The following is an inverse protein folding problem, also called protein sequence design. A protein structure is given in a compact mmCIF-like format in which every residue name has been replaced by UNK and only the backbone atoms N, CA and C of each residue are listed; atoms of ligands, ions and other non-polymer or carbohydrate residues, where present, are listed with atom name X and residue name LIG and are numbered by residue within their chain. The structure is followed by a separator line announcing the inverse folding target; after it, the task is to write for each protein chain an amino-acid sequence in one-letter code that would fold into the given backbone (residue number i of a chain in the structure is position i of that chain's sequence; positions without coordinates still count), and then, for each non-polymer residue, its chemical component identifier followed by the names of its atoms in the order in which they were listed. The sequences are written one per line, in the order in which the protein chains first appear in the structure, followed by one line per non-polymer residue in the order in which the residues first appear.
data_IF_956092222963
#
_entry.id   IF_956092222963
#
_cell.length_a   1.000
_cell.length_b   1.000
_cell.length_c   1.000
_cell.angle_alpha   90.00
_cell.angle_beta   90.00
_cell.angle_gamma   90.00
#
_symmetry.space_group_name_H-M   'P 1'
#
loop_
_entity.id
_entity.type
_entity.pdbx_description
1 polymer ?
#
# COMPACT_ATOMS: atom_id res chain seq x y z
N UNK A 1 -13.22 30.37 60.57
CA UNK A 1 -12.55 29.57 60.30
C UNK A 1 -12.93 28.57 58.58
N UNK A 2 -12.89 29.38 57.47
CA UNK A 2 -12.82 28.99 56.25
C UNK A 2 -11.87 27.88 55.85
N UNK A 3 -12.70 27.37 55.40
CA UNK A 3 -11.71 26.38 55.02
C UNK A 3 -11.93 25.87 53.13
N UNK A 4 -10.66 26.35 52.41
CA UNK A 4 -11.03 26.42 51.30
C UNK A 4 -10.42 24.99 50.84
N UNK A 5 -11.60 24.86 50.26
CA UNK A 5 -11.42 23.12 49.21
C UNK A 5 -10.50 23.55 48.09
N UNK A 6 -9.58 23.50 47.48
CA UNK A 6 -9.08 23.85 46.66
C UNK A 6 -9.09 22.22 45.51
N UNK A 7 -9.88 21.88 44.65
CA UNK A 7 -10.59 21.26 43.94
C UNK A 7 -9.11 21.13 42.75
N UNK A 8 -8.32 20.26 42.77
CA UNK A 8 -7.14 20.45 41.88
C UNK A 8 -7.96 19.26 40.61
N UNK A 9 -8.41 19.80 39.95
CA UNK A 9 -8.85 19.76 38.62
C UNK A 9 -7.76 18.24 37.90
N UNK A 10 -7.57 17.38 38.12
CA UNK A 10 -6.25 16.69 37.52
C UNK A 10 -6.73 16.26 35.70
N UNK A 11 -7.20 17.08 34.86
CA UNK A 11 -7.00 17.46 33.21
C UNK A 11 -6.27 16.10 32.90
N UNK A 12 -7.00 14.76 32.87
CA UNK A 12 -6.46 13.71 32.02
C UNK A 12 -6.02 13.91 30.77
N UNK A 13 -4.84 14.48 30.45
CA UNK A 13 -4.51 14.74 28.98
C UNK A 13 -4.45 13.07 28.29
N UNK A 14 -5.42 13.20 27.74
CA UNK A 14 -5.70 11.94 26.93
C UNK A 14 -4.46 12.08 25.72
N UNK A 15 -3.37 11.40 25.67
CA UNK A 15 -2.19 11.45 25.21
C UNK A 15 -2.79 11.25 23.50
N UNK A 16 -3.54 12.30 22.79
CA UNK A 16 -3.72 12.52 21.15
C UNK A 16 -1.95 12.01 20.58
N UNK A 17 -2.32 10.98 20.57
CA UNK A 17 -1.70 10.01 19.01
C UNK A 17 -1.08 11.28 18.36
N UNK A 18 -0.80 12.02 17.85
CA UNK A 18 0.10 13.32 16.65
C UNK A 18 -0.80 12.27 15.63
N UNK A 19 -0.76 12.94 14.37
CA UNK A 19 -1.71 11.97 13.25
C UNK A 19 -0.12 12.73 12.34
N UNK A 20 -0.04 11.65 11.36
CA UNK A 20 1.49 11.20 10.36
C UNK A 20 1.10 11.80 9.17
N UNK A 21 1.92 12.97 8.80
CA UNK A 21 2.13 12.77 7.13
C UNK A 21 3.50 12.73 6.74
N UNK A 22 3.63 12.16 5.85
CA UNK A 22 4.58 11.91 5.03
C UNK A 22 4.62 12.25 3.35
N UNK A 23 5.45 13.08 2.68
CA UNK A 23 5.75 12.96 1.96
C UNK A 23 6.87 12.43 0.89
N UNK A 24 6.56 11.58 -0.43
CA UNK A 24 7.23 11.07 -1.06
C UNK A 24 7.30 11.20 -2.60
N UNK A 25 8.07 11.30 -3.28
CA UNK A 25 8.23 11.72 -4.71
C UNK A 25 8.17 10.19 -5.34
N UNK A 26 7.39 9.73 -6.28
CA UNK A 26 7.10 8.39 -7.08
C UNK A 26 7.61 8.46 -8.31
N UNK A 27 8.64 7.45 -8.83
CA UNK A 27 9.46 7.53 -10.05
C UNK A 27 8.76 6.42 -10.51
N UNK A 28 8.47 6.22 -11.47
CA UNK A 28 7.63 5.33 -12.14
C UNK A 28 8.07 5.52 -14.13
N UNK A 29 8.65 4.46 -15.19
CA UNK A 29 8.58 4.86 -16.25
C UNK A 29 7.22 5.45 -17.23
N UNK A 30 6.19 5.77 -16.24
CA UNK A 30 5.11 6.71 -17.27
C UNK A 30 5.07 7.30 -15.81
N UNK A 31 5.22 7.81 -15.28
CA UNK A 31 4.90 8.92 -13.75
C UNK A 31 6.11 9.27 -13.00
N UNK A 32 5.83 10.79 -12.87
CA UNK A 32 6.88 11.41 -12.17
C UNK A 32 6.32 12.57 -11.33
N UNK A 33 6.16 12.16 -9.57
CA UNK A 33 5.00 13.20 -8.84
C UNK A 33 5.14 12.88 -7.87
N UNK A 34 4.76 13.76 -6.74
CA UNK A 34 4.88 13.13 -5.50
C UNK A 34 3.38 12.66 -5.06
N UNK A 35 3.48 11.89 -3.61
CA UNK A 35 2.61 11.52 -3.09
C UNK A 35 2.96 12.29 -1.31
N UNK A 36 1.44 13.30 -0.90
CA UNK A 36 1.23 13.20 0.06
C UNK A 36 0.29 12.06 1.07
N UNK A 37 0.70 10.90 2.20
CA UNK A 37 -0.18 10.45 3.16
C UNK A 37 -0.04 10.77 4.32
N UNK A 38 -1.34 10.83 4.51
CA UNK A 38 -1.45 11.21 5.88
C UNK A 38 -2.61 10.16 6.93
N UNK A 39 -2.22 9.81 7.85
CA UNK A 39 -2.55 8.58 8.65
C UNK A 39 -3.06 9.56 9.96
N UNK A 40 -4.40 8.74 10.18
CA UNK A 40 -4.97 9.53 11.41
C UNK A 40 -6.03 8.33 12.27
N UNK A 41 -5.43 7.75 12.99
CA UNK A 41 -5.54 6.45 13.60
C UNK A 41 -5.93 5.13 12.57
N UNK A 42 -7.18 5.02 12.11
CA UNK A 42 -7.61 3.89 11.22
C UNK A 42 -7.69 3.95 9.72
N UNK A 43 -7.85 5.33 9.32
CA UNK A 43 -7.65 6.07 8.09
C UNK A 43 -6.51 6.53 7.48
N UNK A 44 -6.42 6.17 6.47
CA UNK A 44 -4.98 6.71 5.37
C UNK A 44 -5.84 7.57 4.51
N UNK A 45 -5.07 9.02 4.49
CA UNK A 45 -5.84 9.64 2.68
C UNK A 45 -4.10 9.62 1.85
N UNK A 46 -3.94 9.33 1.17
CA UNK A 46 -3.06 9.72 -0.33
C UNK A 46 -3.27 10.61 -1.31
N UNK A 47 -2.92 11.86 -1.33
CA UNK A 47 -2.88 12.47 -2.33
C UNK A 47 -1.87 12.56 -3.44
N UNK A 48 -2.38 11.98 -4.39
CA UNK A 48 -1.03 12.32 -5.61
C UNK A 48 -1.00 13.50 -6.75
N UNK A 49 0.13 13.82 -7.00
CA UNK A 49 0.36 14.78 -7.75
C UNK A 49 1.38 14.77 -8.75
N UNK A 50 0.84 14.62 -10.14
CA UNK A 50 1.26 15.13 -11.22
C UNK A 50 0.89 16.05 -11.67
N UNK A 51 2.18 16.81 -11.50
CA UNK A 51 2.06 18.46 -11.53
C UNK A 51 1.09 19.27 -10.45
N UNK A 52 0.66 20.21 -10.93
CA UNK A 52 -0.06 20.95 -10.06
C UNK A 52 -1.36 20.90 -11.24
N UNK A 53 -2.77 20.72 -10.41
CA UNK A 53 -3.37 20.66 -9.75
C UNK A 53 -3.07 18.93 -8.75
N UNK A 54 -3.62 19.19 -7.94
CA UNK A 54 -4.06 17.42 -7.32
C UNK A 54 -4.91 16.82 -8.31
N UNK A 55 -4.68 15.61 -8.47
CA UNK A 55 -5.39 15.02 -9.49
C UNK A 55 -5.63 13.70 -8.94
N UNK A 56 -5.38 13.01 -7.60
CA UNK A 56 -6.49 11.96 -7.46
C UNK A 56 -5.85 11.98 -5.68
N UNK A 57 -7.03 11.63 -5.02
CA UNK A 57 -6.76 11.45 -3.85
C UNK A 57 -7.72 10.00 -3.36
N UNK A 58 -7.18 8.41 -2.61
CA UNK A 58 -7.64 7.82 -2.05
C UNK A 58 -7.83 7.98 -0.48
N UNK A 59 -8.81 7.73 0.11
CA UNK A 59 -9.52 7.59 1.40
C UNK A 59 -9.50 6.05 1.63
N UNK A 60 -8.84 5.14 2.53
CA UNK A 60 -8.77 4.10 2.76
C UNK A 60 -9.22 3.96 4.78
N UNK A 61 -10.15 3.65 5.01
CA UNK A 61 -10.57 3.19 6.68
C UNK A 61 -10.29 2.03 6.53
N UNK A 62 -9.28 1.31 7.79
CA UNK A 62 -8.48 0.23 7.51
C UNK A 62 -9.54 -0.40 8.20
N UNK A 63 -10.33 -0.04 9.14
CA UNK A 63 -11.58 -0.93 9.84
C UNK A 63 -12.98 -1.63 9.19
N UNK A 64 -12.81 -0.53 8.35
CA UNK A 64 -14.14 -1.08 7.27
C UNK A 64 -13.52 -1.60 5.73
N UNK A 65 -12.51 -1.24 5.36
CA UNK A 65 -11.73 -1.50 4.36
C UNK A 65 -12.23 -0.97 3.08
N UNK A 66 -12.85 0.12 3.44
CA UNK A 66 -13.48 0.93 2.46
C UNK A 66 -12.48 1.82 2.03
N UNK A 67 -12.94 1.85 0.76
CA UNK A 67 -11.77 2.68 -0.28
C UNK A 67 -12.47 4.13 -0.94
N UNK A 68 -12.36 4.87 -0.91
CA UNK A 68 -12.64 6.16 -1.84
C UNK A 68 -11.89 6.68 -2.47
N UNK A 69 -11.88 6.74 -3.84
CA UNK A 69 -11.17 7.49 -4.80
C UNK A 69 -12.02 8.70 -5.38
N UNK A 70 -10.91 9.92 -4.94
CA UNK A 70 -11.32 11.20 -5.41
C UNK A 70 -10.61 11.63 -6.52
N UNK A 71 -11.68 11.73 -7.78
CA UNK A 71 -11.23 12.53 -8.50
C UNK A 71 -11.31 14.09 -8.92
N UNK A 72 -10.72 15.07 -8.54
CA UNK A 72 -10.71 16.44 -8.10
C UNK A 72 -11.07 17.32 -9.41
N UNK A 73 -10.14 17.18 -10.45
CA UNK A 73 -10.69 17.50 -12.15
C UNK A 73 -11.85 17.60 -11.92
N UNK A 74 -12.83 16.09 -11.84
CA UNK A 74 -14.01 16.23 -12.20
C UNK A 74 -15.27 16.39 -11.20
N UNK A 75 -14.51 16.62 -9.76
CA UNK A 75 -15.77 16.28 -8.27
C UNK A 75 -16.30 15.25 -8.45
N UNK A 76 -15.61 14.09 -8.62
CA UNK A 76 -16.46 13.06 -8.52
C UNK A 76 -15.49 11.73 -7.99
N UNK A 77 -16.53 10.83 -7.11
CA UNK A 77 -15.84 10.00 -6.22
C UNK A 77 -16.79 8.59 -6.48
N UNK A 78 -15.22 7.85 -6.35
CA UNK A 78 -15.63 6.39 -6.43
C UNK A 78 -15.74 5.67 -4.79
N UNK A 79 -16.89 5.21 -4.93
CA UNK A 79 -16.71 4.00 -3.22
C UNK A 79 -16.53 3.06 -3.79
N UNK A 80 -15.68 2.20 -3.47
CA UNK A 80 -15.53 1.16 -3.33
C UNK A 80 -15.79 -0.32 -1.94
N UNK A 81 -16.93 -0.71 -1.79
CA UNK A 81 -17.23 -1.13 -0.37
C UNK A 81 -16.00 -2.11 0.12
N UNK A 82 -15.63 -2.19 1.23
CA UNK A 82 -14.69 -2.33 1.73
C UNK A 82 -15.18 -3.95 2.56
N UNK A 83 -14.10 -4.75 2.03
CA UNK A 83 -14.56 -5.99 2.81
C UNK A 83 -13.47 -5.57 4.01
N UNK A 84 -14.20 -6.02 5.14
CA UNK A 84 -13.25 -5.47 6.54
C UNK A 84 -11.82 -6.44 6.07
N UNK A 85 -10.93 -5.66 6.60
CA UNK A 85 -9.76 -6.22 6.22
C UNK A 85 -9.21 -7.99 7.33
N UNK A 86 -10.57 -8.70 7.74
CA UNK A 86 -10.33 -9.93 8.27
C UNK A 86 -9.22 -10.25 7.43
N UNK A 87 -8.12 -10.35 8.19
CA UNK A 87 -6.81 -11.38 7.29
C UNK A 87 -7.32 -12.26 7.06
N UNK A 88 -7.05 -12.07 5.31
CA UNK A 88 -7.99 -13.69 4.45
C UNK A 88 -6.84 -14.79 4.86
N UNK A 89 -7.52 -15.35 5.61
CA UNK A 89 -6.61 -16.49 5.80
C UNK A 89 -6.69 -17.28 4.41
N UNK A 90 -5.11 -17.04 3.77
CA UNK A 90 -4.36 -17.73 2.73
C UNK A 90 -5.45 -19.28 2.42
N UNK A 91 -5.98 -19.34 2.03
CA UNK A 91 -6.47 -20.97 1.61
C UNK A 91 -5.44 -21.18 0.48
N UNK A 92 -4.19 -21.20 0.64
CA UNK A 92 -3.13 -21.46 -0.31
C UNK A 92 -1.71 -21.31 1.24
N UNK A 93 -0.94 -22.09 0.68
CA UNK A 93 0.62 -21.53 1.46
C UNK A 93 0.72 -20.14 1.25
N UNK A 94 0.45 -19.54 2.81
CA UNK A 94 0.50 -18.14 2.69
C UNK A 94 2.17 -17.65 2.46
N UNK A 95 2.35 -17.08 1.46
CA UNK A 95 3.40 -16.49 0.85
C UNK A 95 3.84 -15.72 2.24
N UNK A 96 5.18 -15.83 2.62
CA UNK A 96 5.63 -15.28 3.48
C UNK A 96 6.05 -13.50 3.19
N UNK A 97 6.05 -12.81 3.71
CA UNK A 97 6.19 -11.29 3.41
C UNK A 97 8.04 -11.50 3.08
N UNK A 98 8.98 -11.11 1.96
CA UNK A 98 9.96 -10.83 2.72
C UNK A 98 11.04 -10.60 2.94
N UNK A 99 11.63 -11.01 3.63
CA UNK A 99 12.63 -10.06 4.48
C UNK A 99 13.62 -9.54 4.17
N UNK A 100 14.07 -8.41 4.07
CA UNK A 100 14.96 -7.59 3.89
C UNK A 100 16.42 -8.07 4.25
N UNK A 101 17.28 -8.30 3.33
CA UNK A 101 18.84 -8.46 4.18
C UNK A 101 19.43 -7.68 3.84
N UNK A 102 20.55 -7.47 4.95
CA UNK A 102 21.86 -5.87 4.81
C UNK A 102 22.40 -6.67 3.75
N UNK A 103 22.88 -5.44 2.66
CA UNK A 103 24.24 -5.69 2.21
C UNK A 103 25.99 -5.54 2.42
N UNK A 104 25.30 -4.77 3.84
CA UNK A 104 27.07 -4.40 3.86
C UNK A 104 27.86 -2.64 3.23
N UNK A 105 26.46 -2.25 2.61
CA UNK A 105 27.03 -0.77 1.75
C UNK A 105 26.39 0.01 2.73
N UNK A 106 26.55 0.92 2.00
CA UNK A 106 26.02 2.22 2.58
C UNK A 106 26.37 3.47 1.36
N UNK A 107 25.22 3.96 1.69
CA UNK A 107 25.22 5.41 0.74
C UNK A 107 24.27 6.54 1.12
N UNK A 108 25.02 7.97 0.89
CA UNK A 108 24.07 9.11 1.29
C UNK A 108 22.86 9.33 0.58
N UNK A 109 21.67 9.67 0.82
CA UNK A 109 20.36 9.23 0.42
C UNK A 109 20.05 10.98 1.11
N UNK A 110 19.59 12.07 0.11
CA UNK A 110 19.75 13.48 1.12
C UNK A 110 20.42 13.93 1.71
N UNK A 111 20.10 14.12 3.07
CA UNK A 111 20.83 14.53 4.24
C UNK A 111 21.43 13.11 4.89
N UNK A 112 20.82 11.87 4.77
CA UNK A 112 20.69 10.57 5.55
C UNK A 112 21.81 9.85 5.03
N UNK A 113 23.07 9.57 6.26
CA UNK A 113 24.04 8.45 5.82
C UNK A 113 22.73 6.97 5.92
N UNK A 114 22.77 6.13 5.04
CA UNK A 114 21.46 4.67 4.94
C UNK A 114 22.73 3.58 4.50
N UNK A 115 21.76 3.13 5.11
CA UNK A 115 22.30 0.96 4.78
C UNK A 115 21.48 0.67 4.23
N UNK A 116 21.85 -0.03 2.86
CA UNK A 116 20.97 -0.97 2.08
C UNK A 116 20.52 -2.06 1.91
N UNK A 117 19.47 -2.43 2.14
CA UNK A 117 19.06 -3.94 2.07
C UNK A 117 18.52 -3.97 0.66
N UNK A 118 18.19 -5.40 0.56
CA UNK A 118 18.06 -5.96 -0.55
C UNK A 118 16.99 -7.71 -0.42
N UNK A 119 15.77 -6.97 -1.08
CA UNK A 119 14.63 -8.71 -0.81
C UNK A 119 14.48 -8.97 -2.38
N UNK A 120 13.99 -10.34 -2.44
CA UNK A 120 13.20 -10.97 -3.45
C UNK A 120 12.01 -11.86 -3.28
N UNK A 121 11.03 -12.30 -4.06
CA UNK A 121 10.16 -13.30 -3.85
C UNK A 121 9.98 -13.95 -4.70
N UNK A 122 8.75 -14.70 -4.90
CA UNK A 122 9.17 -15.96 -5.14
C UNK A 122 8.25 -15.93 -6.75
N UNK A 123 8.08 -14.88 -7.38
CA UNK A 123 7.37 -14.13 -8.57
C UNK A 123 8.70 -13.28 -9.12
N UNK A 124 9.79 -13.20 -8.70
CA UNK A 124 11.22 -12.61 -9.34
C UNK A 124 11.15 -11.20 -9.09
N UNK A 125 10.28 -10.94 -8.30
CA UNK A 125 10.07 -9.29 -7.61
C UNK A 125 11.26 -8.89 -6.82
N UNK A 126 12.62 -7.82 -6.91
CA UNK A 126 13.32 -7.97 -6.48
C UNK A 126 13.20 -6.21 -6.01
N UNK A 127 13.91 -6.00 -4.91
CA UNK A 127 13.57 -4.64 -4.06
C UNK A 127 15.18 -3.99 -3.22
N UNK A 128 15.31 -3.11 -3.31
CA UNK A 128 16.52 -2.69 -2.60
C UNK A 128 16.04 -0.98 -1.71
N UNK A 129 16.24 -1.10 -0.46
CA UNK A 129 15.86 -0.42 0.40
C UNK A 129 17.12 0.40 1.14
N UNK A 130 16.50 1.69 1.24
CA UNK A 130 17.73 2.95 2.14
C UNK A 130 17.52 3.08 3.59
N UNK A 131 17.81 2.53 4.22
CA UNK A 131 17.70 2.34 5.73
C UNK A 131 18.22 3.61 6.35
N UNK A 132 17.86 4.90 7.12
CA UNK A 132 18.54 5.89 7.78
C UNK A 132 18.08 5.33 9.12
N UNK A 133 19.09 5.05 10.26
CA UNK A 133 19.19 4.25 11.43
C UNK A 133 19.27 5.84 12.11
N UNK A 134 19.64 6.70 11.79
CA UNK A 134 19.84 8.41 12.81
C UNK A 134 18.45 9.02 12.01
N UNK A 135 17.11 8.52 11.86
CA UNK A 135 16.42 9.03 11.04
C UNK A 135 15.47 9.78 12.20
N UNK A 136 14.80 11.17 12.92
CA UNK A 136 14.34 12.21 13.58
C UNK A 136 12.96 11.29 13.60
N UNK A 137 12.73 11.04 15.06
CA UNK A 137 11.71 10.98 15.78
C UNK A 137 11.29 9.07 14.93
N UNK A 138 11.75 8.69 14.27
CA UNK A 138 11.85 7.00 14.00
C UNK A 138 11.00 6.43 14.75
N UNK A 139 11.05 6.17 16.11
CA UNK A 139 10.77 5.33 16.82
C UNK A 139 9.19 5.42 17.34
N UNK A 140 8.60 6.39 17.12
CA UNK A 140 6.81 7.74 17.22
C UNK A 140 7.09 6.86 15.83
N UNK A 141 7.63 7.55 14.79
CA UNK A 141 6.70 6.68 13.27
C UNK A 141 6.52 5.24 13.19
N UNK A 142 7.51 4.62 13.81
CA UNK A 142 7.49 3.10 13.29
C UNK A 142 6.07 2.76 13.80
N UNK A 143 5.91 2.70 15.45
CA UNK A 143 4.61 2.44 16.04
C UNK A 143 3.35 2.49 15.35
N UNK A 144 3.30 4.05 14.43
CA UNK A 144 2.57 4.23 13.28
C UNK A 144 2.26 3.35 12.37
N UNK A 145 3.17 2.69 11.74
CA UNK A 145 3.23 2.17 10.63
C UNK A 145 3.10 0.60 11.10
N UNK A 146 3.77 0.50 12.40
CA UNK A 146 3.35 -1.19 12.98
C UNK A 146 1.95 -0.87 13.03
N UNK A 147 1.22 -0.08 13.30
CA UNK A 147 -0.16 -0.61 13.88
C UNK A 147 -1.15 -0.66 11.90
N UNK A 148 -0.10 -0.10 10.74
CA UNK A 148 -0.86 -0.06 9.79
C UNK A 148 -0.45 -1.45 9.06
N UNK A 149 0.99 -2.02 9.50
CA UNK A 149 1.39 -3.51 8.80
C UNK A 149 0.09 -4.54 9.31
N UNK A 150 -0.03 -4.40 11.05
CA UNK A 150 -1.18 -5.59 11.08
C UNK A 150 -2.52 -5.02 10.81
N UNK A 151 -3.15 -3.86 10.10
CA UNK A 151 -4.50 -3.85 9.76
C UNK A 151 -4.55 -4.06 8.13
N UNK A 152 -3.49 -3.89 7.28
CA UNK A 152 -3.36 -3.58 6.03
C UNK A 152 -2.83 -5.49 5.43
N UNK A 153 -3.99 -6.07 6.22
CA UNK A 153 -4.06 -7.26 5.26
C UNK A 153 -3.33 -7.87 3.98
N UNK A 154 -2.24 -7.74 3.93
CA UNK A 154 -1.06 -7.35 2.99
C UNK A 154 -1.43 -8.11 1.88
N UNK A 155 -1.20 -8.37 0.50
CA UNK A 155 -0.44 -8.84 -0.04
C UNK A 155 0.97 -9.34 0.00
N UNK A 156 0.98 -9.47 1.05
CA UNK A 156 2.52 -9.94 1.63
C UNK A 156 3.32 -9.78 0.90
N UNK A 157 3.57 -10.69 -0.25
CA UNK A 157 4.49 -11.03 -1.61
C UNK A 157 5.11 -9.13 -2.28
N UNK A 158 4.28 -8.66 -2.09
CA UNK A 158 4.79 -7.59 -2.97
C UNK A 158 5.46 -6.71 -2.27
N UNK A 159 5.40 -6.84 -1.08
CA UNK A 159 6.33 -5.75 -0.27
C UNK A 159 6.98 -6.44 1.32
N UNK A 160 8.47 -5.65 1.11
CA UNK A 160 8.97 -6.47 2.08
C UNK A 160 8.60 -5.91 3.62
N UNK A 161 8.56 -6.92 4.53
CA UNK A 161 8.23 -6.22 6.07
C UNK A 161 8.99 -5.06 6.48
N UNK A 162 8.78 -3.95 5.92
CA UNK A 162 9.47 -3.07 6.60
C UNK A 162 9.55 -2.88 8.34
N UNK A 163 8.73 -3.21 8.83
CA UNK A 163 8.82 -3.18 10.43
C UNK A 163 9.97 -4.04 11.09
N UNK A 164 10.07 -4.58 10.12
CA UNK A 164 12.19 -5.35 10.26
C UNK A 164 13.06 -4.65 10.37
N UNK A 165 12.82 -3.29 9.86
CA UNK A 165 14.23 -2.59 9.30
C UNK A 165 14.66 -1.71 10.87
N UNK A 166 15.83 -1.55 10.67
CA UNK A 166 16.39 -0.82 12.17
C UNK A 166 15.93 0.40 11.65
N UNK A 167 15.50 1.23 10.87
CA UNK A 167 15.61 2.87 10.38
C UNK A 167 14.39 3.03 9.60
N UNK A 168 14.44 4.40 8.89
CA UNK A 168 13.57 4.85 8.26
C UNK A 168 13.73 4.43 7.15
N UNK A 169 13.21 3.88 6.02
CA UNK A 169 13.17 3.57 4.68
C UNK A 169 13.12 5.29 4.26
N UNK A 170 14.20 6.18 3.57
CA UNK A 170 14.32 7.21 3.03
C UNK A 170 14.09 6.93 1.70
N UNK A 171 14.59 5.74 0.64
CA UNK A 171 14.39 5.48 -0.43
C UNK A 171 13.75 3.72 -0.39
N UNK A 172 12.98 3.56 -1.26
CA UNK A 172 13.31 1.86 -2.05
C UNK A 172 12.83 2.24 -3.39
N UNK A 173 13.54 1.04 -4.08
CA UNK A 173 13.50 0.97 -5.23
C UNK A 173 12.92 -0.64 -5.78
N UNK A 174 11.85 -1.00 -6.46
CA UNK A 174 11.20 -2.24 -6.61
C UNK A 174 11.11 -2.29 -7.91
N UNK A 175 11.92 -3.66 -8.70
CA UNK A 175 11.81 -4.32 -10.00
C UNK A 175 11.10 -5.29 -10.16
N UNK A 176 10.40 -5.73 -11.01
CA UNK A 176 9.60 -6.52 -11.51
C UNK A 176 8.87 -6.43 -12.82
N UNK A 177 8.76 -7.56 -13.44
CA UNK A 177 8.15 -7.66 -15.33
C UNK A 177 9.11 -6.45 -15.77
N UNK A 178 10.18 -5.91 -16.08
CA UNK A 178 10.84 -4.86 -16.78
C UNK A 178 10.38 -3.81 -16.30
N UNK A 179 9.60 -3.73 -15.26
CA UNK A 179 9.21 -2.13 -14.81
C UNK A 179 10.30 -1.76 -13.55
N UNK A 180 10.72 -0.53 -13.12
CA UNK A 180 11.24 -0.46 -12.11
C UNK A 180 10.45 0.80 -11.69
N UNK A 181 10.33 1.22 -9.92
CA UNK A 181 9.31 2.25 -9.57
C UNK A 181 10.32 2.13 -8.46
N UNK A 182 10.36 3.61 -8.03
CA UNK A 182 11.28 4.61 -7.42
C UNK A 182 10.70 5.43 -6.46
N UNK A 183 10.65 4.77 -4.94
CA UNK A 183 10.26 6.21 -3.87
C UNK A 183 10.76 6.75 -3.07
N UNK A 184 10.89 8.19 -3.09
CA UNK A 184 11.73 8.35 -2.16
C UNK A 184 11.13 9.24 -0.88
N UNK A 185 11.74 9.51 -0.27
CA UNK A 185 10.68 9.71 1.34
C UNK A 185 11.59 11.20 1.26
N UNK A 186 10.22 12.25 1.44
CA UNK A 186 10.60 13.92 1.10
C UNK A 186 10.83 14.28 2.85
N UNK A 187 9.84 14.13 3.52
CA UNK A 187 9.48 14.34 4.61
C UNK A 187 8.66 13.40 5.29
N UNK A 188 9.00 13.26 6.35
CA UNK A 188 7.74 12.46 7.67
C UNK A 188 7.55 13.27 9.08
N UNK A 189 6.62 13.70 9.35
CA UNK A 189 6.21 14.56 10.41
C UNK A 189 5.18 14.47 11.18
N UNK A 190 4.77 14.78 12.59
CA UNK A 190 3.87 14.28 13.62
C UNK A 190 3.36 15.73 13.30
N UNK A 191 1.84 15.51 12.87
CA UNK A 191 1.17 17.14 12.78
C UNK A 191 -0.34 16.54 13.04
N UNK A 192 -1.08 18.14 13.86
CA UNK A 192 -2.60 17.61 14.15
C UNK A 192 -3.05 17.69 12.20
N UNK A 193 -3.83 16.42 12.04
CA UNK A 193 -4.85 16.33 10.61
C UNK A 193 -6.41 16.60 10.81
N UNK A 194 -6.78 17.23 10.13
CA UNK A 194 -8.21 17.72 10.17
C UNK A 194 -8.67 16.46 9.66
N UNK A 195 -9.83 15.80 10.48
CA UNK A 195 -11.03 14.68 10.44
C UNK A 195 -11.65 14.99 9.02
N UNK A 196 -11.83 16.11 8.85
CA UNK A 196 -12.58 16.60 7.57
C UNK A 196 -11.62 15.98 6.01
N UNK A 197 -10.68 15.84 6.12
CA UNK A 197 -9.63 15.29 5.18
C UNK A 197 -10.28 14.11 4.48
N UNK A 198 -10.82 13.36 5.59
CA UNK A 198 -10.84 11.77 5.33
C UNK A 198 -12.62 11.32 5.22
N UNK A 199 -13.10 13.06 4.39
CA UNK A 199 -14.28 12.70 4.28
C UNK A 199 -14.64 13.22 2.68
N UNK A 200 -15.69 12.56 2.34
CA UNK A 200 -15.46 12.47 1.02
C UNK A 200 -16.62 14.51 0.95
N UNK A 201 -15.88 15.21 0.14
CA UNK A 201 -16.54 16.76 -0.11
C UNK A 201 -17.95 16.82 -0.86
N UNK A 202 -18.21 17.49 0.18
CA UNK A 202 -19.85 18.08 -0.10
C UNK A 202 -20.55 18.19 -1.55
N UNK A 203 -19.07 18.50 -2.33
CA UNK A 203 -19.82 19.13 -3.48
C UNK A 203 -19.19 18.10 -4.91
N UNK A 204 -18.57 17.11 -4.56
CA UNK A 204 -18.60 15.74 -4.99
C UNK A 204 -19.67 14.95 -5.57
N UNK A 205 -19.57 14.49 -6.52
CA UNK A 205 -20.95 13.36 -7.37
C UNK A 205 -20.43 11.93 -7.14
N UNK A 206 -21.20 10.85 -6.18
CA UNK A 206 -20.69 9.25 -6.58
C UNK A 206 -20.82 9.04 -8.25
N UNK A 207 -20.08 8.12 -8.60
CA UNK A 207 -19.88 7.63 -9.72
C UNK A 207 -20.45 5.88 -9.72
N UNK A 208 -21.58 5.71 -10.22
CA UNK A 208 -21.58 4.10 -10.18
C UNK A 208 -20.48 3.33 -10.07
N UNK A 209 -20.99 2.52 -9.04
CA UNK A 209 -19.97 1.11 -9.10
C UNK A 209 -20.17 0.68 -10.66
N UNK A 210 -19.18 0.26 -10.86
CA UNK A 210 -19.25 -0.90 -12.32
C UNK A 210 -19.88 -2.20 -11.60
N UNK A 211 -21.22 -2.78 -12.22
CA UNK A 211 -21.87 -3.63 -12.23
C UNK A 211 -20.79 -4.91 -12.28
N UNK A 212 -20.78 -5.86 -11.22
CA UNK A 212 -19.71 -6.90 -11.17
C UNK A 212 -19.84 -8.04 -12.78
N UNK A 213 -18.98 -7.96 -13.38
CA UNK A 213 -19.09 -8.93 -14.92
C UNK A 213 -19.82 -10.36 -14.29
N UNK A 214 -21.08 -10.51 -14.59
CA UNK A 214 -21.41 -12.34 -14.52
C UNK A 214 -20.88 -12.96 -15.36
N UNK A 215 -19.72 -13.51 -15.39
CA UNK A 215 -19.27 -14.04 -16.57
C UNK A 215 -20.16 -15.62 -16.38
N UNK A 216 -21.06 -15.32 -17.99
CA UNK A 216 -22.31 -16.01 -18.08
C UNK A 216 -21.36 -17.35 -18.36
N UNK A 217 -21.58 -18.21 -17.44
CA UNK A 217 -21.13 -19.71 -17.99
C UNK A 217 -22.06 -20.29 -19.08
N UNK A 218 -21.74 -20.69 -20.02
CA UNK A 218 -22.39 -21.17 -20.80
C UNK A 218 -23.20 -22.18 -20.54
N UNK A 219 -24.95 -22.29 -20.65
CA UNK A 219 -25.19 -23.07 -20.17
C UNK A 219 -24.87 -24.43 -20.71
N UNK A 220 -24.07 -25.40 -20.47
CA UNK A 220 -23.84 -26.84 -21.16
C UNK A 220 -25.31 -27.23 -21.81
N UNK A 221 -25.72 -27.62 -23.14
CA UNK A 221 -27.18 -27.77 -23.31
C UNK A 221 -26.62 -29.36 -22.96
N UNK A 222 -27.77 -30.11 -22.26
CA UNK A 222 -27.83 -31.72 -22.24
C UNK A 222 -28.09 -31.99 -23.85
N UNK A 223 -26.89 -32.80 -24.05
CA UNK A 223 -27.05 -33.66 -25.50
C UNK A 223 -26.48 -33.27 -26.57
N UNK A 224 -24.76 -33.76 -26.24
CA UNK A 224 -24.14 -34.54 -27.89
C UNK A 224 -23.31 -35.35 -27.00
N UNK A 225 -23.94 -36.14 -27.69
CA UNK A 225 -23.29 -38.29 -27.81
C UNK A 225 -21.57 -37.41 -28.27
N UNK A 226 -21.04 -38.69 -27.69
CA UNK A 226 -19.20 -38.62 -27.59
C UNK A 226 -19.10 -39.33 -28.93
N UNK A 227 -18.19 -38.87 -29.93
CA UNK A 227 -17.74 -39.30 -30.92
C UNK A 227 -16.91 -40.14 -30.93
N UNK A 228 -17.15 -41.13 -31.39
CA UNK A 228 -16.04 -42.22 -31.12
C UNK A 228 -14.75 -42.05 -31.77
N UNK A 229 -13.39 -41.99 -31.84
CA UNK A 229 -12.39 -41.27 -31.91
C UNK A 229 -11.98 -42.66 -33.25
N UNK A 230 -11.53 -42.29 -34.02
CA UNK A 230 -10.81 -42.94 -35.35
C UNK A 230 -9.27 -43.13 -34.77
N UNK A 231 -8.82 -44.32 -35.11
CA UNK A 231 -7.33 -44.68 -35.05
C UNK A 231 -6.23 -43.86 -35.49
N UNK A 232 -5.51 -44.51 -34.57
CA UNK A 232 -3.91 -43.48 -34.29
C UNK A 232 -2.91 -44.33 -35.83
N UNK A 233 -2.48 -43.28 -37.15
CA UNK A 233 -2.01 -43.98 -38.02
C UNK A 233 -0.33 -42.99 -37.22
N UNK A 234 0.86 -43.51 -37.37
CA UNK A 234 1.93 -43.14 -37.03
C UNK A 234 2.37 -42.60 -37.97
N UNK A 235 2.96 -41.87 -38.42
CA UNK A 235 4.05 -41.01 -38.99
C UNK A 235 5.08 -40.63 -38.54
N UNK A 236 6.01 -41.12 -38.61
CA UNK A 236 7.83 -41.18 -38.05
C UNK A 236 7.89 -39.71 -39.23
N UNK A 237 7.80 -38.85 -38.99
CA UNK A 237 8.54 -37.92 -39.26
C UNK A 237 9.84 -37.47 -39.11
N UNK A 238 11.13 -37.39 -39.60
CA UNK A 238 12.54 -37.89 -39.50
C UNK A 238 12.85 -36.08 -39.71
N UNK A 239 13.75 -35.67 -38.57
CA UNK A 239 13.95 -34.76 -38.57
C UNK A 239 15.23 -34.58 -39.22
N UNK A 240 15.91 -33.20 -40.17
CA UNK A 240 17.33 -33.22 -40.87
C UNK A 240 18.15 -32.29 -39.61
N UNK A 241 19.00 -32.75 -39.54
CA UNK A 241 20.44 -32.34 -39.09
C UNK A 241 20.85 -31.61 -39.62
N UNK A 242 21.26 -30.15 -38.90
CA UNK A 242 22.08 -28.90 -39.55
C UNK A 242 22.90 -28.70 -38.37
#
# INVERSE_FOLDING_TARGET
MKRIFISLALVCAAGARADLVTQQQIVTPNYNGVAAIKIKGTKIRMDMYAGQPQALSTITDLNTGEIINLLHSQKLYLKLPGQPMKQAKSSGTASRAPVPRPTGKTQKVGDYDTELYTWSNSRGITGTVWVAKNYPDYARIRADFAGLDKTAGADTDMTPALSALPGMVVRSQVTGGGQTITVALISAKEEPIDASLFQTPANYKELPQPKPFVRQVPKTAPGSSTPKAPGASTTTQKLPSW
#
